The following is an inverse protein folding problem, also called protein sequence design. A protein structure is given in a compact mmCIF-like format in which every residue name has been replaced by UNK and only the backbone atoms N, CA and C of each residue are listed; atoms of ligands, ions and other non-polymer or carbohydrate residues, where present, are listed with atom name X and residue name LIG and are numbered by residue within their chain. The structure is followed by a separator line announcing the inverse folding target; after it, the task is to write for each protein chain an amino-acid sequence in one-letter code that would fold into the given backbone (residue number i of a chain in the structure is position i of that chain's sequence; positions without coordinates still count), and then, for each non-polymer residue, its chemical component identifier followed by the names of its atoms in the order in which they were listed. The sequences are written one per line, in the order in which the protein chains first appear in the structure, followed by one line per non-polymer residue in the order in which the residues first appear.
data_IF_302115145362
#
_entry.id   IF_302115145362
#
_cell.length_a   1.000
_cell.length_b   1.000
_cell.length_c   1.000
_cell.angle_alpha   90.00
_cell.angle_beta   90.00
_cell.angle_gamma   90.00
#
_symmetry.space_group_name_H-M   'P 1'
#
loop_
_entity.id
_entity.type
_entity.pdbx_description
1 polymer ?
#
# COMPACT_ATOMS: atom_id res chain seq x y z
N UNK A 1 -32.05 1.08 -26.15
CA UNK A 1 -30.94 1.78 -26.16
C UNK A 1 -29.87 1.16 -25.03
N UNK A 2 -29.16 0.44 -25.04
CA UNK A 2 -28.33 0.26 -23.95
C UNK A 2 -27.23 0.58 -23.14
N UNK A 3 -27.13 1.01 -22.46
CA UNK A 3 -26.25 2.13 -21.48
C UNK A 3 -25.30 1.29 -20.81
N UNK A 4 -24.94 0.17 -20.93
CA UNK A 4 -23.90 -1.10 -20.23
C UNK A 4 -23.00 -0.93 -20.87
N UNK A 5 -22.01 0.50 -21.77
CA UNK A 5 -20.87 0.53 -22.10
C UNK A 5 -19.68 -0.06 -21.59
N UNK A 6 -19.25 -0.54 -20.32
CA UNK A 6 -18.38 -1.14 -19.65
C UNK A 6 -17.72 -2.65 -19.79
N UNK A 7 -18.33 -3.54 -20.58
CA UNK A 7 -17.99 -4.70 -20.79
C UNK A 7 -17.37 -5.04 -22.15
N UNK A 8 -17.38 -4.06 -23.39
CA UNK A 8 -17.49 -3.81 -24.55
C UNK A 8 -15.64 -3.75 -24.92
N UNK A 9 -15.35 -2.41 -23.99
CA UNK A 9 -14.57 -1.50 -24.04
C UNK A 9 -12.89 -1.81 -24.12
N UNK A 10 -12.63 -3.14 -23.45
CA UNK A 10 -11.20 -3.31 -23.18
C UNK A 10 -11.12 -4.54 -23.23
N UNK A 11 -12.02 -5.69 -22.96
CA UNK A 11 -11.82 -7.25 -23.62
C UNK A 11 -10.98 -7.56 -22.40
N UNK A 12 -9.98 -7.96 -23.34
CA UNK A 12 -8.87 -8.95 -22.26
C UNK A 12 -7.30 -8.17 -21.93
N UNK A 13 -7.29 -6.59 -22.06
CA UNK A 13 -6.37 -5.65 -22.12
C UNK A 13 -7.04 -5.38 -20.61
N UNK A 14 -5.68 -4.65 -20.72
CA UNK A 14 -5.66 -3.08 -19.79
C UNK A 14 -6.17 -1.87 -20.50
N UNK A 15 -6.82 -1.30 -19.54
CA UNK A 15 -6.81 0.46 -19.89
C UNK A 15 -5.98 1.10 -19.95
N UNK A 16 -5.91 1.79 -21.17
CA UNK A 16 -5.15 3.12 -21.63
C UNK A 16 -4.55 3.65 -20.05
N UNK A 17 -3.10 3.73 -20.07
CA UNK A 17 -2.78 4.87 -18.98
C UNK A 17 -2.01 6.22 -19.44
N UNK A 18 -2.49 6.76 -18.86
CA UNK A 18 -2.05 8.06 -18.77
C UNK A 18 -0.88 8.79 -18.04
N UNK A 19 0.59 8.74 -18.38
CA UNK A 19 1.60 8.87 -17.31
C UNK A 19 1.46 10.54 -16.96
N UNK A 20 0.99 11.29 -17.85
CA UNK A 20 1.47 12.46 -18.18
C UNK A 20 -0.31 12.45 -16.73
N UNK A 21 -1.09 12.57 -16.99
CA UNK A 21 -2.39 12.21 -15.82
C UNK A 21 -1.49 11.98 -14.37
N UNK A 22 -0.84 10.12 -14.29
CA UNK A 22 -0.78 10.06 -13.08
C UNK A 22 0.33 10.77 -12.56
N UNK A 23 1.31 11.37 -13.32
CA UNK A 23 2.24 12.18 -12.65
C UNK A 23 1.42 13.46 -12.30
N UNK A 24 0.58 14.35 -12.46
CA UNK A 24 -0.50 15.14 -11.77
C UNK A 24 -1.09 14.92 -10.52
N UNK A 25 -1.64 13.85 -11.42
CA UNK A 25 -2.57 13.28 -10.01
C UNK A 25 -1.61 12.66 -8.12
N UNK A 26 -0.27 12.18 -8.90
CA UNK A 26 0.82 11.77 -7.86
C UNK A 26 1.41 13.28 -7.24
N UNK A 27 1.23 14.63 -7.65
CA UNK A 27 1.98 15.80 -6.98
C UNK A 27 0.31 15.71 -5.89
N UNK A 28 -0.64 15.69 -6.30
CA UNK A 28 -2.28 15.70 -5.43
C UNK A 28 -1.86 14.95 -3.77
N UNK A 29 -1.53 13.69 -4.69
CA UNK A 29 -1.45 12.63 -3.41
C UNK A 29 -0.24 12.75 -2.69
N UNK A 30 0.65 13.41 -3.06
CA UNK A 30 1.94 13.52 -2.50
C UNK A 30 1.51 14.99 -1.13
N UNK A 31 1.13 15.88 -1.64
CA UNK A 31 0.58 16.87 -1.14
C UNK A 31 -0.19 16.43 0.11
N UNK A 32 -1.03 15.49 0.02
CA UNK A 32 -2.22 15.13 0.25
C UNK A 32 -1.64 14.46 1.94
N UNK A 33 -0.45 13.27 1.36
CA UNK A 33 0.37 12.45 2.38
C UNK A 33 0.68 13.27 3.20
N UNK A 34 1.63 14.25 2.67
CA UNK A 34 2.09 15.21 3.44
C UNK A 34 1.25 15.45 4.45
N UNK A 35 0.28 16.18 4.46
CA UNK A 35 -0.81 17.10 4.86
C UNK A 35 -1.67 16.21 5.98
N UNK A 36 -1.81 14.57 6.29
CA UNK A 36 -2.57 14.21 7.00
C UNK A 36 -1.50 12.98 7.66
N UNK A 37 -0.27 12.67 7.07
CA UNK A 37 0.71 11.90 7.94
C UNK A 37 2.01 12.08 8.28
N UNK A 38 2.22 12.17 9.38
CA UNK A 38 3.68 12.70 10.02
C UNK A 38 4.67 12.02 8.92
N UNK A 39 4.63 10.71 8.69
CA UNK A 39 5.70 10.31 7.37
C UNK A 39 4.75 8.88 6.59
N UNK A 40 5.21 8.30 5.55
CA UNK A 40 5.17 7.11 5.40
C UNK A 40 6.83 6.47 5.21
N UNK A 41 6.54 5.20 6.02
CA UNK A 41 8.00 4.77 6.30
C UNK A 41 7.81 3.43 5.73
N UNK A 42 8.77 2.31 5.39
CA UNK A 42 9.09 1.51 4.97
C UNK A 42 9.88 0.36 5.94
N UNK A 43 9.24 -0.77 6.41
CA UNK A 43 9.72 -1.54 7.76
C UNK A 43 11.61 -2.57 6.73
N UNK A 44 12.14 -2.71 7.48
CA UNK A 44 13.53 -2.63 6.84
C UNK A 44 13.27 -4.58 6.48
N UNK A 45 13.89 -4.79 5.53
CA UNK A 45 13.54 -6.78 5.33
C UNK A 45 14.11 -7.48 6.97
N UNK A 46 13.33 -8.62 6.62
CA UNK A 46 13.44 -9.84 7.87
C UNK A 46 14.69 -10.16 7.66
N UNK A 47 15.27 -9.95 9.32
CA UNK A 47 17.07 -10.47 9.19
C UNK A 47 17.93 -9.69 8.68
N UNK A 48 17.74 -8.10 8.20
CA UNK A 48 18.81 -7.41 7.45
C UNK A 48 18.83 -7.73 6.02
N UNK A 49 18.00 -8.34 5.41
CA UNK A 49 17.50 -8.53 4.19
C UNK A 49 17.09 -7.01 3.29
N UNK A 50 16.82 -7.00 2.24
CA UNK A 50 16.22 -5.89 1.38
C UNK A 50 14.61 -5.27 2.01
N UNK A 51 14.67 -4.33 1.99
CA UNK A 51 13.68 -3.12 2.94
C UNK A 51 12.01 -3.70 1.56
N UNK A 52 12.68 -4.16 0.69
CA UNK A 52 11.34 -3.88 -0.31
C UNK A 52 12.04 -5.50 -1.55
N UNK A 53 11.21 -5.67 -2.17
CA UNK A 53 11.03 -6.94 -3.41
C UNK A 53 12.12 -6.35 -4.42
N UNK A 54 13.16 -7.22 -4.78
CA UNK A 54 14.03 -6.99 -6.34
C UNK A 54 12.21 -7.22 -7.36
N UNK A 55 11.65 -6.87 -8.21
CA UNK A 55 10.82 -6.97 -8.79
C UNK A 55 11.61 -7.71 -10.18
N UNK A 56 12.42 -7.59 -10.75
CA UNK A 56 12.80 -8.00 -11.62
C UNK A 56 12.32 -7.73 -12.88
N UNK A 57 12.44 -8.10 -14.01
CA UNK A 57 11.84 -7.49 -15.41
C UNK A 57 10.35 -8.61 -15.14
N UNK A 58 9.90 -9.05 -14.36
CA UNK A 58 8.46 -9.80 -14.40
C UNK A 58 7.32 -8.97 -13.96
N UNK A 59 6.13 -10.18 -14.56
CA UNK A 59 4.92 -9.05 -13.50
C UNK A 59 4.77 -9.10 -12.16
N UNK A 60 3.96 -8.56 -11.71
CA UNK A 60 3.96 -8.88 -10.58
C UNK A 60 2.47 -8.09 -9.80
N UNK A 61 2.03 -9.33 -8.51
CA UNK A 61 0.93 -8.84 -8.10
C UNK A 61 1.26 -8.72 -6.42
N UNK A 62 0.80 -7.40 -6.31
CA UNK A 62 1.00 -6.90 -4.36
C UNK A 62 -0.60 -7.19 -3.88
N UNK A 63 -0.70 -7.80 -3.04
CA UNK A 63 -1.84 -7.96 -2.24
C UNK A 63 -1.51 -7.32 -0.99
N UNK A 64 -2.41 -6.73 -0.08
CA UNK A 64 -2.26 -5.79 1.12
C UNK A 64 -3.39 -6.49 1.65
N UNK A 65 -3.18 -5.73 3.64
CA UNK A 65 -4.49 -5.56 4.35
C UNK A 65 -5.36 -4.38 3.53
N UNK A 66 -6.47 -4.26 4.45
CA UNK A 66 -7.18 -3.02 3.90
C UNK A 66 -7.91 -2.55 5.11
N UNK A 67 -7.09 -1.46 6.42
CA UNK A 67 -6.92 -0.75 6.74
C UNK A 67 -8.15 0.43 7.19
N UNK A 68 -7.85 0.94 5.90
CA UNK A 68 -8.95 2.17 5.42
C UNK A 68 -8.83 3.17 3.88
N UNK A 69 -9.24 4.07 4.29
CA UNK A 69 -9.64 4.80 3.07
C UNK A 69 -7.83 5.24 2.30
N UNK A 70 -7.26 5.65 3.08
CA UNK A 70 -5.68 5.71 2.45
C UNK A 70 -5.10 4.96 1.39
N UNK A 71 -4.83 3.72 1.65
CA UNK A 71 -4.42 2.57 1.36
C UNK A 71 -4.36 2.72 -0.65
N UNK A 72 -5.00 3.08 -1.07
CA UNK A 72 -4.67 3.44 -2.60
C UNK A 72 -3.75 4.47 -2.60
N UNK A 73 -3.56 5.72 -2.01
CA UNK A 73 -2.83 6.74 -1.56
C UNK A 73 -1.64 5.71 -1.56
N UNK A 74 -1.43 5.15 -0.25
CA UNK A 74 -0.01 4.52 0.36
C UNK A 74 0.59 3.61 -0.68
N UNK A 75 -0.56 3.17 -1.55
CA UNK A 75 0.24 1.98 -2.56
C UNK A 75 0.82 2.97 -3.82
N UNK A 76 0.49 3.79 -4.61
CA UNK A 76 0.73 4.69 -5.43
C UNK A 76 1.97 5.42 -4.94
N UNK A 77 1.84 6.34 -3.42
CA UNK A 77 3.02 6.57 -3.06
C UNK A 77 4.34 6.00 -3.10
N UNK A 78 4.45 4.69 -2.23
CA UNK A 78 4.92 3.55 -2.62
C UNK A 78 6.06 3.05 -3.93
N UNK A 79 4.52 3.02 -4.75
CA UNK A 79 5.41 2.22 -6.17
C UNK A 79 5.49 3.84 -6.72
N UNK A 80 5.21 4.69 -6.78
CA UNK A 80 6.34 6.03 -7.43
C UNK A 80 7.76 5.94 -7.02
N UNK A 81 8.14 5.50 -5.22
CA UNK A 81 9.23 5.88 -4.74
C UNK A 81 9.84 4.48 -5.01
N UNK A 82 9.59 3.34 -5.49
CA UNK A 82 9.97 2.00 -5.00
C UNK A 82 10.57 1.69 -6.49
N UNK A 83 9.40 2.23 -7.61
CA UNK A 83 9.68 1.55 -9.34
C UNK A 83 8.85 2.91 -9.97
N UNK A 84 9.32 3.62 -10.00
CA UNK A 84 8.90 4.84 -10.42
C UNK A 84 8.13 4.58 -12.12
N UNK A 85 9.28 3.01 -13.13
CA UNK A 85 8.90 3.36 -13.99
C UNK A 85 7.83 2.07 -14.97
N UNK A 86 7.71 1.62 -13.71
CA UNK A 86 6.41 0.62 -13.77
C UNK A 86 4.91 1.21 -13.17
N UNK A 87 4.26 0.72 -14.43
CA UNK A 87 2.51 1.49 -14.30
C UNK A 87 2.20 0.55 -13.18
N UNK A 88 0.71 1.57 -12.55
CA UNK A 88 0.05 0.57 -11.32
C UNK A 88 -1.08 0.73 -12.02
N UNK A 89 -1.71 -0.75 -11.73
CA UNK A 89 -3.51 -0.98 -11.95
C UNK A 89 -3.97 -1.36 -10.58
N UNK A 90 -4.92 -1.70 -10.24
CA UNK A 90 -6.01 -2.03 -9.08
C UNK A 90 -7.43 -1.85 -9.40
N UNK A 91 -7.97 -2.63 -8.59
CA UNK A 91 -9.76 -2.74 -8.56
C UNK A 91 -10.14 -1.79 -7.55
N UNK A 92 -11.30 -0.65 -7.90
CA UNK A 92 -11.99 -0.09 -7.32
C UNK A 92 -13.54 -0.13 -7.75
N UNK A 93 -14.16 -0.39 -6.41
CA UNK A 93 -15.56 -0.01 -6.93
C UNK A 93 -16.14 1.01 -8.00
N UNK A 94 -16.92 0.15 -8.82
CA UNK A 94 -17.40 0.56 -10.41
C UNK A 94 -18.55 1.97 -9.97
N UNK A 95 -19.33 1.63 -8.63
CA UNK A 95 -19.97 2.98 -8.44
C UNK A 95 -19.38 4.33 -8.15
N UNK A 96 -17.94 4.08 -7.42
CA UNK A 96 -16.76 5.02 -6.68
C UNK A 96 -16.14 5.85 -8.52
N UNK A 97 -16.15 4.87 -9.27
CA UNK A 97 -15.52 5.15 -10.85
C UNK A 97 -16.35 5.90 -10.96
N UNK A 98 -17.74 5.29 -11.29
CA UNK A 98 -18.48 6.03 -12.03
C UNK A 98 -18.18 7.26 -12.18
N UNK A 99 -18.23 8.03 -10.61
CA UNK A 99 -18.22 9.46 -10.38
C UNK A 99 -16.92 10.16 -10.96
N UNK A 100 -16.16 9.25 -11.28
CA UNK A 100 -14.27 9.86 -11.60
C UNK A 100 -13.96 9.12 -12.51
N UNK A 101 -14.46 9.27 -13.57
CA UNK A 101 -13.82 8.41 -15.07
C UNK A 101 -12.31 8.59 -15.41
N UNK A 102 -12.14 9.79 -15.27
CA UNK A 102 -10.56 9.92 -15.04
C UNK A 102 -9.91 9.23 -14.44
N UNK A 103 -10.24 8.26 -13.40
CA UNK A 103 -9.25 7.73 -12.51
C UNK A 103 -8.98 6.19 -13.20
N UNK A 104 -9.52 5.48 -14.37
CA UNK A 104 -9.60 4.99 -15.41
C UNK A 104 -7.89 4.86 -16.06
N UNK A 105 -7.72 6.37 -16.37
CA UNK A 105 -6.02 6.49 -16.98
C UNK A 105 -5.44 6.59 -16.53
N UNK A 106 -5.23 6.17 -14.69
CA UNK A 106 -4.34 6.16 -14.07
C UNK A 106 -3.75 4.78 -13.58
N UNK A 107 -5.12 4.20 -14.30
CA UNK A 107 -4.97 2.21 -13.61
C UNK A 107 -6.12 1.82 -12.50
N UNK A 108 -6.63 3.10 -12.30
CA UNK A 108 -7.88 2.22 -11.77
C UNK A 108 -8.74 1.23 -12.24
N UNK A 109 -9.28 0.47 -12.15
CA UNK A 109 -10.28 -0.30 -13.25
C UNK A 109 -11.60 -0.55 -11.93
N UNK A 110 -12.44 -0.28 -12.40
CA UNK A 110 -13.88 -0.48 -11.79
C UNK A 110 -14.77 -1.88 -11.54
N UNK A 111 -14.71 -2.37 -10.78
CA UNK A 111 -15.37 -3.75 -10.50
C UNK A 111 -16.46 -3.69 -9.44
N UNK A 112 -17.74 -4.72 -10.02
CA UNK A 112 -18.64 -4.86 -9.04
C UNK A 112 -18.67 -5.53 -7.96
N UNK A 113 -18.36 -5.28 -6.69
CA UNK A 113 -17.82 -5.98 -5.78
C UNK A 113 -19.36 -7.21 -5.41
N UNK A 114 -18.78 -8.41 -4.78
CA UNK A 114 -19.71 -9.51 -4.92
C UNK A 114 -20.70 -10.41 -5.69
N UNK A 115 -20.56 -9.74 -7.03
CA UNK A 115 -21.16 -9.86 -8.22
C UNK A 115 -20.23 -11.21 -9.08
N UNK A 116 -20.69 -12.29 -9.63
CA UNK A 116 -19.89 -12.75 -10.32
C UNK A 116 -19.37 -12.19 -11.80
N UNK A 117 -19.81 -11.16 -12.18
CA UNK A 117 -19.30 -10.32 -13.27
C UNK A 117 -17.73 -9.64 -13.07
N UNK A 118 -17.85 -8.93 -11.94
CA UNK A 118 -16.85 -8.32 -11.10
C UNK A 118 -15.46 -9.52 -10.87
N UNK A 119 -16.06 -10.76 -10.53
CA UNK A 119 -15.52 -11.66 -10.13
C UNK A 119 -14.84 -12.14 -11.24
N UNK A 120 -15.54 -12.43 -12.68
CA UNK A 120 -14.64 -12.47 -13.71
C UNK A 120 -13.86 -11.12 -14.71
N UNK A 121 -14.36 -10.41 -13.96
CA UNK A 121 -13.70 -9.16 -14.56
C UNK A 121 -12.57 -8.93 -13.93
N UNK A 122 -12.73 -8.97 -12.39
CA UNK A 122 -11.19 -8.79 -11.59
C UNK A 122 -10.33 -9.88 -12.36
N UNK A 123 -10.58 -11.69 -12.49
CA UNK A 123 -9.81 -12.20 -13.08
C UNK A 123 -8.89 -11.97 -14.39
N UNK A 124 -10.23 -11.55 -15.44
CA UNK A 124 -9.45 -10.97 -16.51
C UNK A 124 -8.35 -9.86 -16.06
N UNK A 125 -9.00 -9.10 -15.36
CA UNK A 125 -7.58 -7.48 -15.45
C UNK A 125 -6.48 -8.51 -14.65
N UNK A 126 -6.63 -9.28 -14.03
CA UNK A 126 -5.70 -9.86 -13.04
C UNK A 126 -4.66 -10.35 -14.21
N UNK A 127 -4.75 -11.28 -14.92
CA UNK A 127 -4.26 -11.63 -16.27
C UNK A 127 -4.15 -10.96 -17.03
N UNK A 128 -4.42 -9.78 -17.23
CA UNK A 128 -3.87 -8.75 -18.69
C UNK A 128 -2.69 -8.23 -18.10
N UNK A 129 -2.49 -8.30 -16.24
CA UNK A 129 -1.61 -7.28 -16.20
C UNK A 129 -1.17 -8.29 -15.97
N UNK A 130 -0.64 -9.74 -14.87
CA UNK A 130 0.43 -10.77 -15.41
C UNK A 130 0.58 -11.16 -16.73
N UNK A 131 0.60 -10.59 -17.90
CA UNK A 131 0.95 -10.68 -18.88
C UNK A 131 2.24 -9.48 -19.09
N UNK A 132 2.39 -8.74 -18.31
CA UNK A 132 3.02 -7.02 -18.52
C UNK A 132 3.98 -7.32 -17.71
N UNK A 133 5.27 -7.46 -17.98
CA UNK A 133 6.39 -7.06 -16.74
C UNK A 133 6.80 -5.43 -16.48
N UNK A 134 6.10 -4.46 -16.90
CA UNK A 134 5.88 -3.38 -16.81
C UNK A 134 5.00 -2.65 -15.75
N UNK A 135 4.08 -3.31 -15.09
CA UNK A 135 2.84 -3.62 -14.63
C UNK A 135 3.15 -4.33 -13.19
N UNK A 136 2.25 -2.97 -12.06
CA UNK A 136 2.09 -4.00 -10.62
C UNK A 136 0.28 -3.94 -10.60
N UNK A 137 0.15 -4.83 -10.71
CA UNK A 137 -1.18 -5.27 -10.03
C UNK A 137 -1.83 -4.90 -8.68
N UNK A 138 -1.87 -4.02 -7.90
CA UNK A 138 -2.57 -3.84 -6.59
C UNK A 138 -3.86 -4.63 -6.30
N UNK A 139 -4.08 -5.27 -5.16
CA UNK A 139 -5.19 -5.54 -4.63
C UNK A 139 -5.01 -5.81 -2.73
N UNK A 140 -6.62 -5.06 -2.80
CA UNK A 140 -6.79 -5.77 -1.22
C UNK A 140 -7.68 -6.78 -1.00
N UNK A 141 -6.69 -7.61 -0.61
CA UNK A 141 -6.96 -8.84 -0.45
C UNK A 141 -8.57 -9.39 0.62
N UNK A 142 -8.55 -8.35 1.58
CA UNK A 142 -9.98 -8.43 2.21
C UNK A 142 -11.10 -8.28 1.63
N UNK A 143 -11.14 -7.11 0.17
CA UNK A 143 -12.23 -6.60 -0.13
C UNK A 143 -13.16 -5.91 0.63
N UNK A 144 -12.79 -5.26 1.42
CA UNK A 144 -13.41 -4.35 2.23
C UNK A 144 -12.39 -4.03 3.72
N UNK A 145 -13.16 -3.06 3.85
CA UNK A 145 -12.23 -2.52 5.52
C UNK A 145 -12.15 -3.36 6.60
N UNK A 146 -11.03 -3.74 6.90
CA UNK A 146 -10.48 -4.61 8.29
C UNK A 146 -9.72 -4.00 9.27
N UNK A 147 -9.86 -4.60 10.59
CA UNK A 147 -9.03 -4.22 11.39
C UNK A 147 -7.91 -4.91 10.83
N UNK A 148 -6.51 -4.05 11.07
CA UNK A 148 -4.95 -4.66 11.21
C UNK A 148 -5.02 -5.77 12.02
N UNK A 149 -5.52 -6.05 13.26
CA UNK A 149 -5.53 -6.88 14.08
C UNK A 149 -6.06 -8.17 14.15
N UNK A 150 -7.56 -8.21 13.51
CA UNK A 150 -8.12 -9.48 13.40
C UNK A 150 -7.38 -10.41 13.04
N UNK A 151 -7.58 -11.53 13.91
CA UNK A 151 -7.04 -12.75 13.24
C UNK A 151 -7.97 -14.05 14.02
N UNK A 152 -8.45 -14.87 13.13
CA UNK A 152 -7.00 -15.21 11.97
C UNK A 152 -7.22 -14.56 10.88
N UNK A 153 -6.40 -14.35 9.76
CA UNK A 153 -6.73 -13.01 8.75
C UNK A 153 -7.51 -13.53 7.54
N UNK A 154 -8.87 -13.41 7.22
CA UNK A 154 -10.05 -13.63 6.23
C UNK A 154 -9.03 -12.58 4.60
N UNK A 155 -9.44 -13.32 3.97
CA UNK A 155 -9.01 -13.23 2.36
C UNK A 155 -9.95 -13.46 1.48
N UNK A 156 -9.85 -12.85 0.36
CA UNK A 156 -11.23 -12.87 -0.78
C UNK A 156 -10.79 -14.22 -1.88
N UNK A 157 -10.92 -15.25 -1.88
CA UNK A 157 -10.39 -16.26 -2.69
C UNK A 157 -10.28 -15.78 -4.42
N UNK A 158 -10.60 -14.84 -4.26
CA UNK A 158 -10.14 -13.94 -6.06
C UNK A 158 -8.88 -13.81 -6.17
N UNK A 159 -7.68 -13.49 -4.96
CA UNK A 159 -6.45 -13.24 -4.85
C UNK A 159 -6.01 -14.55 -5.22
N UNK A 160 -5.88 -15.66 -4.53
CA UNK A 160 -5.89 -17.35 -5.12
C UNK A 160 -5.77 -17.75 -6.45
N UNK A 161 -6.85 -16.93 -6.67
CA UNK A 161 -7.66 -17.54 -8.02
C UNK A 161 -6.40 -16.54 -9.12
N UNK A 162 -6.44 -15.41 -8.65
CA UNK A 162 -5.34 -14.31 -9.57
C UNK A 162 -4.34 -15.19 -9.47
N UNK A 163 -3.40 -15.45 -8.35
CA UNK A 163 -2.23 -16.11 -8.18
C UNK A 163 -2.14 -17.38 -9.33
N UNK A 164 -2.93 -18.30 -9.14
CA UNK A 164 -3.15 -19.62 -9.93
C UNK A 164 -3.02 -19.31 -11.63
N UNK A 165 -3.86 -18.17 -11.83
CA UNK A 165 -3.95 -18.05 -13.17
C UNK A 165 -3.19 -17.56 -13.93
N UNK A 166 -1.92 -16.66 -13.44
CA UNK A 166 -0.88 -16.31 -13.98
C UNK A 166 -0.13 -17.30 -14.47
N UNK A 167 0.57 -17.13 -15.41
CA UNK A 167 1.60 -17.86 -15.74
C UNK A 167 2.76 -18.20 -15.42
N UNK A 168 3.31 -17.04 -15.40
CA UNK A 168 4.62 -16.23 -13.81
C UNK A 168 4.38 -14.96 -13.68
N UNK A 169 5.77 -14.55 -13.40
CA UNK A 169 5.33 -13.48 -12.42
C UNK A 169 5.30 -13.74 -10.51
N UNK A 170 5.46 -13.16 -9.94
CA UNK A 170 5.22 -12.93 -8.65
C UNK A 170 4.15 -12.47 -7.83
N UNK A 171 3.51 -13.27 -6.73
CA UNK A 171 2.94 -12.32 -5.75
C UNK A 171 3.19 -11.88 -4.60
N UNK A 172 3.19 -11.18 -4.25
CA UNK A 172 3.83 -10.28 -2.73
C UNK A 172 2.86 -9.53 -1.85
N UNK A 173 3.44 -9.88 -0.63
CA UNK A 173 2.13 -9.52 0.49
C UNK A 173 2.83 -8.35 1.15
N UNK A 174 2.04 -7.31 1.24
CA UNK A 174 1.89 -6.21 1.71
C UNK A 174 1.31 -5.89 3.17
N UNK A 175 1.86 -5.38 4.25
CA UNK A 175 1.15 -5.02 5.41
C UNK A 175 1.32 -3.23 5.46
N UNK A 176 -0.11 -2.89 5.65
CA UNK A 176 -0.23 -1.16 6.13
C UNK A 176 -0.85 -1.39 7.54
N UNK A 177 -0.53 -0.33 8.26
CA UNK A 177 -0.82 0.34 9.31
C UNK A 177 -0.82 1.72 9.50
N UNK A 178 -1.64 2.40 10.16
CA UNK A 178 -1.59 4.06 10.65
C UNK A 178 -1.43 4.08 12.11
N UNK A 179 -0.32 3.83 12.82
CA UNK A 179 -0.33 4.12 14.21
C UNK A 179 -0.36 5.85 14.45
N UNK A 180 -0.66 6.06 15.60
CA UNK A 180 -0.22 7.41 16.10
C UNK A 180 0.99 6.74 17.09
N UNK A 181 2.03 7.52 17.09
CA UNK A 181 3.18 7.50 17.75
C UNK A 181 3.24 9.35 17.95
N UNK A 182 4.93 9.67 18.35
CA UNK A 182 4.92 10.77 19.42
C UNK A 182 4.88 11.80 18.46
N UNK A 183 4.34 11.95 17.38
CA UNK A 183 3.59 13.30 16.32
C UNK A 183 1.89 13.59 17.00
N UNK A 184 1.43 13.96 16.41
CA UNK A 184 0.22 14.89 16.05
C UNK A 184 -0.68 14.18 14.94
N UNK A 185 0.09 13.79 13.58
CA UNK A 185 -0.16 12.95 12.51
C UNK A 185 0.46 11.67 12.82
N UNK A 186 -0.36 11.10 12.23
CA UNK A 186 -0.21 9.33 12.38
C UNK A 186 0.93 8.73 11.58
N UNK A 187 1.33 7.66 11.68
CA UNK A 187 2.65 7.67 10.94
C UNK A 187 1.75 6.53 9.62
N UNK A 188 2.08 6.59 8.66
CA UNK A 188 1.52 5.36 7.79
C UNK A 188 2.99 4.43 7.51
N UNK A 189 2.48 3.27 7.89
CA UNK A 189 3.97 1.91 8.02
C UNK A 189 3.75 0.86 7.32
N UNK A 190 4.78 0.71 6.38
CA UNK A 190 4.49 -0.30 5.36
C UNK A 190 5.39 -1.48 5.89
N UNK A 191 5.37 -2.89 5.00
CA UNK A 191 6.50 -4.30 5.35
C UNK A 191 5.79 -4.72 4.30
N UNK A 192 6.85 -5.78 3.31
CA UNK A 192 6.79 -6.25 2.10
C UNK A 192 7.13 -7.97 3.21
N UNK A 193 6.79 -8.89 2.54
CA UNK A 193 6.63 -10.12 3.07
C UNK A 193 7.53 -10.65 1.56
N UNK A 194 7.89 -12.03 1.74
CA UNK A 194 8.72 -12.55 0.42
C UNK A 194 7.85 -12.74 -0.78
N UNK A 195 8.42 -12.48 -1.75
CA UNK A 195 7.62 -12.90 -2.94
C UNK A 195 7.15 -14.38 -3.33
N UNK A 196 6.04 -14.59 -3.96
CA UNK A 196 5.69 -16.10 -3.78
C UNK A 196 5.70 -16.28 -5.25
N UNK A 197 6.57 -17.45 -6.13
CA UNK A 197 6.09 -17.31 -8.04
C UNK A 197 4.66 -17.60 -7.87
N UNK A 198 4.03 -17.11 -8.66
CA UNK A 198 2.80 -17.49 -9.64
C UNK A 198 2.52 -18.52 -10.18
N UNK A 199 1.41 -18.96 -10.94
CA UNK A 199 1.21 -20.00 -11.64
C UNK A 199 1.34 -21.54 -11.14
N UNK A 200 1.72 -22.12 -12.27
CA UNK A 200 1.78 -24.21 -12.31
C UNK A 200 2.75 -24.47 -11.71
N UNK A 201 3.88 -24.03 -11.79
CA UNK A 201 4.70 -24.31 -11.70
C UNK A 201 5.48 -24.71 -9.91
N UNK A 202 4.71 -23.84 -8.80
CA UNK A 202 4.41 -23.85 -7.71
C UNK A 202 3.23 -25.41 -6.93
N UNK A 203 3.01 -26.23 -7.38
CA UNK A 203 2.28 -27.24 -6.95
C UNK A 203 0.67 -27.28 -6.89
N UNK A 204 0.52 -25.88 -6.23
CA UNK A 204 -0.71 -25.60 -5.52
C UNK A 204 -2.05 -25.42 -6.57
N UNK A 205 -2.90 -26.46 -5.77
CA UNK A 205 -4.14 -25.88 -6.67
C UNK A 205 -4.36 -24.24 -6.18
N UNK A 206 -6.04 -24.01 -6.99
CA UNK A 206 -6.80 -22.52 -6.41
C UNK A 206 -7.31 -22.83 -4.66
N UNK A 207 -7.44 -23.84 -4.87
CA UNK A 207 -7.77 -24.35 -3.31
C UNK A 207 -6.98 -23.69 -2.17
N UNK A 208 -5.44 -24.06 -2.29
CA UNK A 208 -4.43 -24.17 -1.71
C UNK A 208 -3.84 -22.72 -1.39
N UNK A 209 -3.84 -21.88 -2.88
CA UNK A 209 -3.51 -20.72 -2.16
C UNK A 209 -4.26 -19.50 -1.38
N UNK A 210 -5.32 -19.47 -1.41
CA UNK A 210 -5.79 -18.48 -0.29
C UNK A 210 -5.65 -19.13 0.90
N UNK A 211 -4.88 -19.72 1.53
CA UNK A 211 -4.81 -20.17 3.01
C UNK A 211 -3.39 -19.58 3.27
N UNK A 212 -2.35 -20.12 1.75
CA UNK A 212 -1.01 -19.45 2.26
C UNK A 212 -1.16 -18.19 2.05
N UNK A 213 -1.69 -17.42 1.06
CA UNK A 213 -1.68 -15.79 1.06
C UNK A 213 -1.95 -14.99 2.36
N UNK A 214 -3.26 -16.14 2.95
CA UNK A 214 -3.93 -15.32 4.22
C UNK A 214 -2.71 -15.33 5.47
N UNK A 215 -1.89 -16.74 5.71
CA UNK A 215 -1.12 -17.08 6.12
C UNK A 215 0.78 -15.90 6.25
N UNK A 216 0.63 -15.60 4.57
CA UNK A 216 1.89 -14.85 4.55
C UNK A 216 1.42 -13.46 4.97
N UNK A 217 0.16 -12.89 3.99
CA UNK A 217 -0.05 -11.45 4.64
C UNK A 217 0.19 -11.59 6.18
N UNK A 218 -0.91 -12.42 7.06
CA UNK A 218 -0.68 -12.37 8.89
C UNK A 218 0.79 -12.35 8.69
N UNK A 219 1.48 -12.78 8.61
CA UNK A 219 2.82 -13.04 9.22
C UNK A 219 3.82 -11.55 9.01
N UNK A 220 3.04 -10.88 7.58
CA UNK A 220 3.97 -9.84 7.12
C UNK A 220 3.22 -8.76 7.98
N UNK A 221 2.06 -8.80 8.20
CA UNK A 221 1.08 -7.78 9.21
C UNK A 221 2.12 -8.20 11.10
N UNK A 222 2.16 -9.27 11.37
CA UNK A 222 2.34 -9.22 12.53
C UNK A 222 3.73 -8.74 12.83
N UNK A 223 5.02 -8.99 11.46
CA UNK A 223 6.38 -8.32 12.18
C UNK A 223 5.83 -6.78 12.31
N UNK A 224 5.01 -6.06 10.99
CA UNK A 224 5.00 -4.99 11.18
C UNK A 224 4.36 -4.35 12.32
N UNK A 225 3.41 -5.30 12.93
CA UNK A 225 2.64 -4.56 14.47
C UNK A 225 3.91 -4.82 15.02
N UNK A 226 4.55 -5.45 15.47
CA UNK A 226 5.85 -5.63 16.42
C UNK A 226 6.60 -5.01 16.45
N UNK A 227 7.43 -3.93 15.08
CA UNK A 227 8.17 -2.51 15.03
C UNK A 227 7.26 -1.47 15.40
N UNK A 228 6.18 -1.84 14.84
CA UNK A 228 5.40 -0.68 15.22
C UNK A 228 4.94 -0.36 16.77
N UNK A 229 5.12 -1.19 17.29
CA UNK A 229 4.84 -1.00 18.94
C UNK A 229 5.82 -0.09 19.58
N UNK A 230 7.24 -0.46 18.73
CA UNK A 230 8.23 0.22 19.20
C UNK A 230 8.15 2.05 19.34
N UNK A 231 7.56 2.20 18.94
CA UNK A 231 7.76 3.58 18.15
C UNK A 231 8.95 4.22 17.84
N UNK A 232 10.07 3.20 17.41
CA UNK A 232 11.18 3.58 16.95
C UNK A 232 11.18 3.62 15.20
N UNK A 233 11.92 5.11 14.64
CA UNK A 233 11.76 4.98 13.59
C UNK A 233 12.73 4.68 13.15
N UNK A 234 14.00 4.17 13.82
CA UNK A 234 15.28 3.66 13.50
C UNK A 234 15.22 2.02 12.40
N UNK A 235 14.14 1.04 12.37
CA UNK A 235 13.95 -0.29 11.80
C UNK A 235 13.08 0.02 10.15
N UNK A 236 12.71 1.31 10.64
CA UNK A 236 12.26 1.71 8.95
C UNK A 236 12.96 3.06 8.37
N UNK A 237 12.89 2.63 6.52
CA UNK A 237 13.04 3.84 5.81
C UNK A 237 11.79 4.69 5.65
N UNK A 238 12.56 6.11 5.68
CA UNK A 238 11.55 7.02 5.34
C UNK A 238 11.31 6.92 4.07
N UNK A 239 10.26 6.95 3.45
CA UNK A 239 9.80 7.17 1.99
C UNK A 239 9.02 8.60 1.50
N UNK A 240 8.43 9.15 2.48
CA UNK A 240 7.99 10.23 2.38
C UNK A 240 7.77 11.25 4.00
N UNK A 241 8.98 12.14 4.11
CA UNK A 241 8.30 12.99 4.99
C UNK A 241 7.45 14.02 4.78
N UNK A 242 6.08 13.75 5.93
CA UNK A 242 4.79 14.79 6.14
C UNK A 242 5.48 16.42 6.76
N UNK A 243 4.02 17.20 7.38
CA UNK A 243 4.30 17.66 7.81
C UNK A 243 4.59 17.59 9.47
N UNK A 244 5.59 18.45 10.04
CA UNK A 244 6.15 18.01 11.06
C UNK A 244 5.71 19.92 11.99
N UNK A 245 5.40 19.50 13.29
CA UNK A 245 5.00 20.51 14.10
C UNK A 245 2.93 20.66 14.70
N UNK A 246 2.73 21.33 15.17
CA UNK A 246 1.01 21.49 15.86
C UNK A 246 0.67 22.64 14.52
N UNK A 247 1.53 23.29 14.35
CA UNK A 247 1.53 24.65 12.99
C UNK A 247 0.85 25.71 13.83
N UNK A 248 0.68 26.70 13.08
CA UNK A 248 0.40 28.01 13.81
C UNK A 248 0.68 28.29 14.91
N UNK A 249 0.20 29.11 15.46
CA UNK A 249 0.64 30.24 16.64
C UNK A 249 1.71 29.21 17.63
N UNK A 250 0.85 28.30 18.15
CA UNK A 250 1.87 27.14 19.09
C UNK A 250 3.47 26.91 19.15
N UNK A 251 3.53 26.55 17.40
CA UNK A 251 5.02 26.44 16.58
C UNK A 251 5.69 27.89 16.19
N UNK A 252 5.19 29.46 16.32
CA UNK A 252 5.43 30.72 16.14
C UNK A 252 6.30 31.00 18.02
N UNK A 253 5.30 30.70 18.76
CA UNK A 253 6.35 30.55 20.10
C UNK A 253 7.19 29.64 20.39
N UNK A 254 7.24 28.74 19.69
CA UNK A 254 8.39 27.28 20.50
C UNK A 254 9.58 28.24 18.96
N UNK A 255 9.12 29.02 17.85
CA UNK A 255 10.26 29.72 17.02
C UNK A 255 11.25 30.49 18.14
N UNK A 256 10.06 31.17 18.46
CA UNK A 256 10.39 32.33 18.94
C UNK A 256 11.28 32.09 20.12
N UNK A 257 11.04 31.43 20.91
CA UNK A 257 11.57 30.85 22.33
C UNK A 257 13.01 30.26 21.72
N UNK A 258 13.29 29.73 20.81
CA UNK A 258 14.16 28.98 20.79
C UNK A 258 15.17 29.80 19.83
N UNK A 259 14.80 30.75 19.06
CA UNK A 259 15.74 32.19 18.99
C UNK A 259 15.75 33.21 19.82
N UNK A 260 15.12 33.43 20.87
CA UNK A 260 15.96 33.95 21.98
C UNK A 260 16.94 33.26 22.94
N UNK A 261 16.49 31.68 22.76
CA UNK A 261 17.48 31.23 22.85
C UNK A 261 18.85 30.88 22.43
N UNK A 262 18.97 31.29 21.50
CA UNK A 262 20.11 30.96 20.74
C UNK A 262 19.97 29.48 20.03
N UNK A 263 19.03 28.52 20.25
CA UNK A 263 19.28 27.63 20.08
C UNK A 263 18.35 27.22 18.71
N UNK A 264 19.15 25.86 18.08
CA UNK A 264 18.14 25.53 16.79
C UNK A 264 16.51 25.16 16.88
N UNK A 265 15.63 25.73 16.36
CA UNK A 265 14.50 25.32 16.53
C UNK A 265 13.88 24.11 15.86
N UNK A 266 13.62 22.44 17.14
CA UNK A 266 13.71 21.40 16.51
C UNK A 266 11.90 21.75 16.69
N UNK A 267 11.21 21.39 15.24
CA UNK A 267 9.73 21.29 15.21
C UNK A 267 9.23 19.95 15.68
N UNK A 268 9.93 18.66 15.93
CA UNK A 268 9.30 17.25 16.37
C UNK A 268 8.99 17.43 18.03
N UNK A 269 7.96 16.45 18.09
CA UNK A 269 7.97 16.18 19.63
C UNK A 269 8.37 15.15 20.06
N UNK A 270 9.37 14.81 19.94
CA UNK A 270 10.16 14.03 20.38
C UNK A 270 11.04 12.81 19.97
N UNK A 271 12.61 13.12 20.23
CA UNK A 271 13.43 12.18 20.03
C UNK A 271 14.19 12.41 21.68
N UNK A 272 12.93 12.31 22.49
CA UNK A 272 13.95 11.93 24.01
C UNK A 272 14.03 10.10 23.87
N UNK A 273 14.88 9.94 24.37
CA UNK A 273 14.87 8.12 24.59
C UNK A 273 14.49 7.93 25.88
N UNK A 274 13.62 6.39 25.94
CA UNK A 274 13.23 6.72 27.26
C UNK A 274 13.94 6.46 28.34
N UNK A 275 14.15 7.16 29.44
CA UNK A 275 14.77 6.68 30.84
C UNK A 275 14.70 5.43 30.87
N UNK A 276 16.57 5.41 31.10
CA UNK A 276 16.86 3.66 31.28
C UNK A 276 16.41 3.43 32.80
N UNK A 277 16.00 2.07 32.63
CA UNK A 277 15.62 1.56 33.57
C UNK A 277 16.15 1.77 35.00
N UNK A 278 17.58 2.17 35.05
CA UNK A 278 18.71 1.84 35.59
C UNK A 278 18.19 3.62 36.72
N UNK A 279 17.70 4.81 36.53
CA UNK A 279 16.82 5.57 37.11
C UNK A 279 15.90 5.69 37.68
N UNK A 280 15.14 4.52 37.93
CA UNK A 280 13.83 3.93 38.66
C UNK A 280 14.55 3.63 40.20
N UNK A 281 15.33 3.81 40.35
CA UNK A 281 15.70 3.29 42.21
C UNK A 281 15.96 4.49 43.04
#
# INVERSE_FOLDING_TARGET
MNRDGTDGEWGNQLPPFSRTLYHWFMVSVRRSMRRHFHSLRLLGGAGGGPDHPDLGGQPVLIYANHPGWWDPLVFFTVAQELWPDRLNYGPIDAAALGKYRVLERIGLVGIEPGTRRGAARFLRIARAAGRRPDVIFWVTAQGQFADPRERPMSIRPGVGHAARANEQGVIVPMAVEYPFWNERLPEALVAFGDPIPMGRGGGLDAHDWTPLLAERLEATQDRLARAARGRDPAPFRTLLAGDVGVGGFYDLGRRLRAWLAGQPFDPSHGSRPPPSLEQRR
#
